data_IF_601637262210
#
_entry.id   IF_601637262210
#
_cell.length_a   1.000
_cell.length_b   1.000
_cell.length_c   1.000
_cell.angle_alpha   90.00
_cell.angle_beta   90.00
_cell.angle_gamma   90.00
#
_symmetry.space_group_name_H-M   'P 1'
#
loop_
_entity.id
_entity.type
_entity.pdbx_description
1 polymer ?
#
# COMPACT_ATOMS: atom_id res chain seq x y z
N UNK A 1 20.01 37.22 -8.41
CA UNK A 1 19.63 35.87 -8.54
C UNK A 1 19.97 35.04 -9.16
N UNK A 2 20.68 33.96 -8.44
CA UNK A 2 21.54 33.00 -9.71
C UNK A 2 20.22 31.55 -10.10
N UNK A 3 20.70 32.05 -11.54
CA UNK A 3 19.47 30.98 -12.18
C UNK A 3 20.02 29.76 -12.55
N UNK A 4 20.14 28.72 -11.54
CA UNK A 4 20.42 27.43 -12.36
C UNK A 4 19.99 26.86 -13.29
N UNK A 5 20.69 26.69 -14.48
CA UNK A 5 19.71 26.35 -15.16
C UNK A 5 20.41 24.86 -15.57
N UNK A 6 19.19 24.29 -14.62
CA UNK A 6 19.30 22.37 -14.70
C UNK A 6 18.86 21.78 -16.11
N UNK A 7 20.00 21.30 -17.25
CA UNK A 7 19.63 20.26 -17.99
C UNK A 7 19.90 18.66 -17.89
N UNK A 8 18.55 18.44 -17.89
CA UNK A 8 18.66 16.57 -18.06
C UNK A 8 18.62 16.29 -19.30
N UNK A 9 19.94 15.05 -19.71
CA UNK A 9 19.52 14.77 -20.88
C UNK A 9 18.57 14.02 -21.36
N UNK A 10 17.64 13.86 -22.50
CA UNK A 10 16.59 12.96 -22.78
C UNK A 10 16.68 11.09 -22.12
N UNK A 11 18.02 10.79 -22.10
CA UNK A 11 17.83 9.42 -21.59
C UNK A 11 17.57 9.54 -19.29
N UNK A 12 18.41 10.88 -19.16
CA UNK A 12 18.08 10.82 -18.03
C UNK A 12 16.68 11.06 -17.31
N UNK A 13 16.30 12.14 -18.00
CA UNK A 13 14.64 12.18 -18.29
C UNK A 13 13.11 11.18 -18.59
N UNK A 14 14.12 10.22 -19.23
CA UNK A 14 12.92 8.59 -19.69
C UNK A 14 13.12 7.97 -18.29
N UNK A 15 14.37 7.91 -17.63
CA UNK A 15 15.10 7.22 -16.61
C UNK A 15 13.77 7.63 -15.41
N UNK A 16 14.46 9.08 -14.95
CA UNK A 16 13.19 9.41 -13.93
C UNK A 16 11.92 9.35 -14.25
N UNK A 17 11.24 9.19 -15.47
CA UNK A 17 9.76 9.32 -15.49
C UNK A 17 9.61 7.44 -14.86
N UNK A 18 10.23 6.73 -15.66
CA UNK A 18 9.96 4.88 -15.23
C UNK A 18 9.89 4.71 -14.05
N UNK A 19 11.15 5.50 -13.53
CA UNK A 19 10.94 5.69 -12.03
C UNK A 19 10.07 6.12 -10.81
N UNK A 20 9.55 6.92 -11.10
CA UNK A 20 8.48 7.93 -10.75
C UNK A 20 6.78 7.32 -10.95
N UNK A 21 6.80 6.48 -12.78
CA UNK A 21 5.30 6.25 -12.88
C UNK A 21 5.38 4.58 -12.28
N UNK A 22 6.89 3.74 -12.43
CA UNK A 22 6.66 2.16 -12.36
C UNK A 22 6.84 1.99 -10.64
N UNK A 23 8.32 2.60 -10.89
CA UNK A 23 8.73 1.90 -9.26
C UNK A 23 8.46 2.44 -7.73
N UNK A 24 8.19 3.42 -7.90
CA UNK A 24 7.41 4.53 -7.28
C UNK A 24 6.01 4.08 -6.91
N UNK A 25 5.64 3.51 -8.00
CA UNK A 25 4.06 3.53 -7.87
C UNK A 25 3.85 2.26 -7.10
N UNK A 26 4.92 1.24 -7.85
CA UNK A 26 4.86 -0.64 -7.36
C UNK A 26 5.56 -0.47 -5.94
N UNK A 27 6.17 -0.14 -5.62
CA UNK A 27 6.34 0.31 -3.51
C UNK A 27 5.76 0.55 -2.71
N UNK A 28 4.87 1.35 -3.61
CA UNK A 28 4.00 2.87 -2.96
C UNK A 28 2.94 1.19 -2.59
N UNK A 29 2.43 0.79 -3.67
CA UNK A 29 1.41 -0.21 -3.90
C UNK A 29 1.75 -1.46 -2.79
N UNK A 30 2.87 -1.80 -2.59
CA UNK A 30 3.66 -3.29 -2.17
C UNK A 30 2.98 -2.14 -0.57
N UNK A 31 3.67 -1.06 0.01
CA UNK A 31 3.80 -0.71 1.49
C UNK A 31 2.33 -0.30 2.04
N UNK A 32 1.53 0.00 0.98
CA UNK A 32 0.20 0.08 1.57
C UNK A 32 -0.58 -1.51 1.65
N UNK A 33 -0.08 -2.27 1.02
CA UNK A 33 -0.91 -3.44 1.27
C UNK A 33 -0.33 -4.29 2.36
N UNK A 34 0.78 -3.95 2.93
CA UNK A 34 1.86 -4.60 4.02
C UNK A 34 1.04 -3.99 4.98
N UNK A 35 1.13 -2.65 5.43
CA UNK A 35 0.36 -2.00 6.48
C UNK A 35 -0.79 -1.95 6.70
N UNK A 36 -1.87 -2.39 5.71
CA UNK A 36 -3.29 -2.94 5.24
C UNK A 36 -3.41 -4.63 6.10
N UNK A 37 -2.26 -5.28 5.61
CA UNK A 37 -2.46 -6.41 6.60
C UNK A 37 -1.90 -6.18 7.43
N UNK A 38 -1.42 -5.59 8.57
CA UNK A 38 -0.35 -5.71 9.77
C UNK A 38 -1.70 -5.20 10.68
N UNK A 39 -2.51 -3.94 10.08
CA UNK A 39 -3.88 -3.70 10.31
C UNK A 39 -4.85 -4.63 11.01
N UNK A 40 -4.92 -5.14 10.15
CA UNK A 40 -6.08 -6.73 9.73
C UNK A 40 -5.28 -7.34 10.68
N UNK A 41 -4.20 -7.54 10.81
CA UNK A 41 -4.02 -8.72 12.06
C UNK A 41 -4.11 -8.03 13.22
N UNK A 42 -4.02 -6.88 13.55
CA UNK A 42 -4.12 -6.36 14.80
C UNK A 42 -5.27 -6.24 15.33
N UNK A 43 -6.14 -6.36 14.44
CA UNK A 43 -7.98 -6.00 14.79
C UNK A 43 -7.97 -7.26 14.71
N UNK A 44 -7.63 -8.52 14.10
CA UNK A 44 -8.18 -10.09 14.80
C UNK A 44 -7.46 -10.25 16.04
N UNK A 45 -6.61 -10.01 16.34
CA UNK A 45 -6.03 -10.27 17.87
C UNK A 45 -6.95 -8.97 18.70
N UNK A 46 -6.87 -7.90 19.00
CA UNK A 46 -7.87 -7.38 19.40
C UNK A 46 -8.95 -7.98 19.94
N UNK A 47 -9.74 -8.30 18.10
CA UNK A 47 -11.35 -9.17 18.83
C UNK A 47 -11.52 -10.38 19.22
N UNK A 48 -10.05 -11.22 19.31
CA UNK A 48 -10.13 -12.28 20.24
C UNK A 48 -9.75 -11.78 21.27
N UNK A 49 -9.15 -10.76 22.02
CA UNK A 49 -8.81 -10.75 23.44
C UNK A 49 -9.96 -10.25 23.83
N UNK A 50 -11.14 -8.88 23.13
CA UNK A 50 -12.11 -8.06 23.78
C UNK A 50 -13.72 -8.70 23.61
N UNK A 51 -13.35 -10.07 22.59
CA UNK A 51 -14.77 -10.60 22.43
C UNK A 51 -15.09 -12.04 22.22
N UNK A 52 -16.27 -12.62 23.10
CA UNK A 52 -16.42 -13.98 22.48
C UNK A 52 -17.07 -14.02 21.52
N UNK A 53 -16.81 -14.71 20.41
CA UNK A 53 -16.76 -14.53 18.97
C UNK A 53 -18.01 -16.14 18.56
N UNK A 54 -19.46 -15.46 18.66
CA UNK A 54 -20.48 -16.19 18.68
C UNK A 54 -20.48 -17.03 16.77
N UNK A 55 -19.66 -16.63 15.97
CA UNK A 55 -19.28 -17.25 14.75
C UNK A 55 -17.46 -18.22 14.77
N UNK A 56 -17.28 -19.17 14.64
CA UNK A 56 -15.97 -19.58 14.40
C UNK A 56 -15.70 -18.78 13.74
N UNK A 57 -16.02 -18.44 12.52
CA UNK A 57 -15.07 -17.89 10.77
C UNK A 57 -15.29 -16.20 10.78
N UNK A 58 -15.23 -15.78 11.87
CA UNK A 58 -15.70 -14.43 12.16
C UNK A 58 -14.30 -13.62 11.57
N UNK A 59 -13.48 -14.47 12.33
CA UNK A 59 -12.23 -13.63 11.51
C UNK A 59 -11.89 -13.71 10.31
N UNK A 60 -11.92 -14.53 9.87
CA UNK A 60 -11.44 -15.18 8.22
C UNK A 60 -12.59 -14.32 7.23
N UNK A 61 -13.56 -13.25 7.23
CA UNK A 61 -14.57 -12.78 6.70
C UNK A 61 -13.37 -11.66 6.80
N UNK A 62 -12.28 -11.05 7.86
CA UNK A 62 -11.73 -9.57 7.11
C UNK A 62 -10.86 -10.37 6.45
N UNK A 63 -11.15 -9.25 5.29
CA UNK A 63 -10.02 -9.34 4.26
C UNK A 63 -9.67 -8.26 3.63
N UNK A 64 -8.08 -8.65 3.36
CA UNK A 64 -7.27 -6.74 2.55
C UNK A 64 -7.62 -7.23 0.77
N UNK A 65 -8.09 -5.92 0.37
CA UNK A 65 -7.92 -5.62 -0.89
C UNK A 65 -6.55 -5.12 -1.00
N UNK A 66 -5.84 -6.03 -1.69
CA UNK A 66 -4.62 -5.39 -1.82
C UNK A 66 -4.18 -4.05 -2.83
N UNK A 67 -3.51 -3.04 -2.31
CA UNK A 67 -3.28 -1.86 -3.50
C UNK A 67 -2.65 -2.40 -5.06
N UNK A 68 -2.86 -2.05 -6.14
CA UNK A 68 -1.95 -2.46 -7.54
C UNK A 68 -1.60 -0.66 -8.04
N UNK A 69 -0.33 -1.05 -8.92
CA UNK A 69 -0.26 0.34 -9.63
C UNK A 69 -1.25 1.21 -10.03
N UNK A 70 -2.03 0.72 -10.46
CA UNK A 70 -3.20 1.78 -11.01
C UNK A 70 -4.21 2.51 -9.91
N UNK A 71 -4.40 1.82 -8.48
CA UNK A 71 -4.78 2.17 -7.57
C UNK A 71 -4.00 1.66 -6.24
N UNK A 72 -3.68 2.62 -5.92
CA UNK A 72 -2.86 2.97 -4.65
C UNK A 72 -3.39 3.34 -3.28
N UNK A 73 -4.50 2.02 -3.30
CA UNK A 73 -5.45 1.84 -1.81
C UNK A 73 -5.85 0.69 -1.40
N UNK A 74 -5.00 0.55 -0.36
CA UNK A 74 -5.35 -0.78 0.09
C UNK A 74 -6.71 -0.86 1.31
N UNK A 75 -7.71 -1.77 1.19
CA UNK A 75 -8.86 -1.66 2.04
C UNK A 75 -9.05 -2.45 2.63
N UNK A 76 -9.10 -2.40 4.15
CA UNK A 76 -9.61 -3.80 4.98
C UNK A 76 -11.18 -3.85 5.04
N UNK A 77 -11.44 -5.12 4.43
CA UNK A 77 -12.85 -5.33 5.21
C UNK A 77 -13.58 -6.52 5.85
N UNK A 78 -14.84 -6.39 6.64
CA UNK A 78 -15.32 -6.80 7.83
C UNK A 78 -16.23 -7.40 7.47
#
# INVERSE_FOLDING_TARGET
MAILNLSLDTNDTNRLITLCEKDVRFVAAKSLTQTAQQAQQKIKEHIQDAFVLRKPNFLKSIKVYPANKQNLQAKVYT
#
